data_IF_011961679222
#
_entry.id   IF_011961679222
#
_cell.length_a   1.000
_cell.length_b   1.000
_cell.length_c   1.000
_cell.angle_alpha   90.00
_cell.angle_beta   90.00
_cell.angle_gamma   90.00
#
_symmetry.space_group_name_H-M   'P 1'
#
loop_
_entity.id
_entity.type
_entity.pdbx_description
1 polymer ?
#
# COMPACT_ATOMS: atom_id res chain seq x y z
N UNK A 1 11.55 52.93 5.95
CA UNK A 1 10.45 51.75 5.31
C UNK A 1 10.45 51.55 4.21
N UNK A 2 11.62 51.55 2.93
CA UNK A 2 11.61 50.67 1.95
C UNK A 2 12.23 49.42 2.11
N UNK A 3 12.92 48.99 2.83
CA UNK A 3 13.96 47.83 3.04
C UNK A 3 12.33 46.63 3.68
N UNK A 4 11.13 47.04 4.29
CA UNK A 4 10.34 46.69 4.98
C UNK A 4 9.47 46.05 3.63
N UNK A 5 9.19 47.05 2.94
CA UNK A 5 7.99 46.96 1.65
C UNK A 5 8.70 45.38 0.29
N UNK A 6 9.91 45.41 0.37
CA UNK A 6 10.68 44.36 -0.53
C UNK A 6 10.92 43.44 0.25
N UNK A 7 10.92 43.19 1.54
CA UNK A 7 10.72 41.28 2.65
C UNK A 7 9.30 41.50 2.54
N UNK A 8 8.45 41.87 2.78
CA UNK A 8 6.80 41.67 2.46
C UNK A 8 6.56 41.05 1.10
N UNK A 9 7.21 41.65 -0.05
CA UNK A 9 6.72 41.74 -1.64
C UNK A 9 7.42 39.47 -1.91
N UNK A 10 8.75 39.86 -0.82
CA UNK A 10 9.70 38.61 -1.53
C UNK A 10 8.60 37.59 -1.08
N UNK A 11 8.59 37.56 0.60
CA UNK A 11 7.71 36.20 1.30
C UNK A 11 5.84 36.02 0.23
N UNK A 12 5.63 36.99 -0.04
CA UNK A 12 4.32 36.83 -0.88
C UNK A 12 4.73 35.85 -2.27
N UNK A 13 5.65 36.27 -3.10
CA UNK A 13 6.14 35.59 -4.24
C UNK A 13 6.68 34.27 -3.90
N UNK A 14 7.24 34.02 -2.54
CA UNK A 14 7.12 32.52 -2.27
C UNK A 14 6.04 31.38 -2.25
N UNK A 15 5.00 32.20 -1.21
CA UNK A 15 4.06 31.74 -0.69
C UNK A 15 2.92 31.09 -2.17
N UNK A 16 3.09 32.32 -3.08
CA UNK A 16 2.47 31.22 -4.31
C UNK A 16 2.60 30.24 -5.23
N UNK A 17 4.38 30.33 -5.17
CA UNK A 17 4.58 28.82 -5.43
C UNK A 17 4.89 28.00 -5.12
N UNK A 18 4.37 28.36 -3.54
CA UNK A 18 4.52 26.94 -3.19
C UNK A 18 2.52 26.47 -3.35
N UNK A 19 2.26 27.35 -2.84
CA UNK A 19 0.69 26.76 -3.49
C UNK A 19 0.08 26.55 -5.19
N UNK A 20 0.78 27.00 -5.90
CA UNK A 20 0.94 26.83 -7.31
C UNK A 20 2.04 24.80 -7.11
N UNK A 21 2.30 24.34 -6.46
CA UNK A 21 2.93 23.02 -6.52
C UNK A 21 1.86 22.42 -5.98
N UNK A 22 0.92 22.48 -4.74
CA UNK A 22 0.23 21.86 -4.05
C UNK A 22 -1.52 22.15 -4.76
N UNK A 23 -1.45 22.56 -5.87
CA UNK A 23 -2.76 22.40 -6.64
C UNK A 23 -2.62 21.34 -7.61
N UNK A 24 -1.59 20.78 -8.12
CA UNK A 24 -0.71 19.83 -9.07
C UNK A 24 -1.14 18.65 -8.69
N UNK A 25 -1.43 18.36 -7.08
CA UNK A 25 -1.56 16.81 -6.77
C UNK A 25 -3.38 16.30 -6.85
N UNK A 26 -3.64 16.35 -8.11
CA UNK A 26 -4.51 15.26 -8.26
C UNK A 26 -5.00 14.26 -7.69
N UNK A 27 -5.38 14.53 -6.43
CA UNK A 27 -5.99 13.45 -5.51
C UNK A 27 -6.95 12.61 -6.67
N UNK A 28 -6.52 11.49 -7.38
CA UNK A 28 -7.20 10.72 -7.77
C UNK A 28 -8.18 9.91 -7.11
N UNK A 29 -9.53 10.58 -6.67
CA UNK A 29 -10.41 10.11 -6.42
C UNK A 29 -11.43 9.78 -7.28
N UNK A 30 -11.19 8.05 -7.44
CA UNK A 30 -11.83 7.52 -8.53
C UNK A 30 -13.21 7.06 -7.92
N UNK A 31 -14.30 8.64 -8.02
CA UNK A 31 -15.59 8.24 -8.02
C UNK A 31 -15.95 7.26 -8.66
N UNK A 32 -15.79 5.42 -8.33
CA UNK A 32 -17.08 4.92 -9.13
C UNK A 32 -18.38 4.98 -9.07
N UNK A 33 -18.56 5.18 -10.60
CA UNK A 33 -20.66 5.34 -10.44
C UNK A 33 -21.06 4.05 -9.70
N UNK A 34 -21.77 4.30 -8.66
CA UNK A 34 -22.91 3.09 -8.21
C UNK A 34 -24.30 3.11 -9.52
N UNK A 35 -24.07 2.68 -10.57
CA UNK A 35 -24.75 2.28 -11.59
C UNK A 35 -25.25 1.26 -11.38
N UNK A 36 -26.19 0.42 -11.22
CA UNK A 36 -26.96 -0.95 -11.24
C UNK A 36 -26.32 -2.18 -12.67
N UNK A 37 -25.41 -2.91 -11.98
CA UNK A 37 -25.33 -4.24 -12.58
C UNK A 37 -25.74 -5.40 -11.53
N UNK A 38 -25.96 -6.37 -11.89
CA UNK A 38 -26.83 -7.76 -11.35
C UNK A 38 -25.59 -8.16 -10.54
N UNK A 39 -25.94 -9.02 -9.37
CA UNK A 39 -25.10 -9.38 -8.26
C UNK A 39 -23.86 -10.45 -8.85
N UNK A 40 -23.49 -10.22 -9.77
CA UNK A 40 -22.61 -11.26 -10.57
C UNK A 40 -21.26 -10.68 -10.66
N UNK A 41 -21.11 -9.05 -10.06
CA UNK A 41 -19.63 -8.49 -10.33
C UNK A 41 -18.56 -8.20 -9.33
N UNK A 42 -19.01 -8.30 -8.09
CA UNK A 42 -18.49 -8.12 -6.91
C UNK A 42 -17.67 -9.81 -6.32
N UNK A 43 -18.18 -10.95 -6.54
CA UNK A 43 -17.27 -12.22 -6.06
C UNK A 43 -16.53 -12.27 -6.84
N UNK A 44 -16.48 -12.44 -8.29
CA UNK A 44 -15.70 -12.43 -9.04
C UNK A 44 -14.53 -11.38 -9.21
N UNK A 45 -14.50 -10.29 -9.43
CA UNK A 45 -13.80 -9.17 -8.86
C UNK A 45 -12.90 -9.42 -7.85
N UNK A 46 -13.36 -10.30 -6.77
CA UNK A 46 -12.76 -10.12 -5.15
C UNK A 46 -11.87 -11.40 -5.55
N UNK A 47 -12.49 -12.70 -5.85
CA UNK A 47 -11.44 -13.76 -6.74
C UNK A 47 -10.05 -13.44 -7.13
N UNK A 48 -10.58 -12.47 -8.04
CA UNK A 48 -9.59 -12.01 -9.09
C UNK A 48 -8.31 -11.70 -8.47
N UNK A 49 -8.95 -10.31 -7.50
CA UNK A 49 -7.85 -9.64 -6.98
C UNK A 49 -7.24 -10.81 -6.09
N UNK A 50 -7.82 -11.31 -5.64
CA UNK A 50 -7.24 -12.73 -4.46
C UNK A 50 -5.74 -13.46 -5.14
N UNK A 51 -6.05 -14.04 -6.44
CA UNK A 51 -5.98 -14.74 -7.34
C UNK A 51 -4.09 -13.67 -7.48
N UNK A 52 -4.49 -12.57 -7.92
CA UNK A 52 -3.21 -11.86 -8.09
C UNK A 52 -2.55 -11.47 -7.39
N UNK A 53 -3.13 -11.98 -5.92
CA UNK A 53 -2.40 -11.11 -4.57
C UNK A 53 -1.60 -12.71 -4.07
N UNK A 54 -2.27 -13.84 -4.68
CA UNK A 54 -1.61 -15.00 -3.92
C UNK A 54 -0.33 -15.11 -5.30
N UNK A 55 -0.03 -14.70 -6.47
CA UNK A 55 0.63 -14.88 -7.57
C UNK A 55 1.93 -13.44 -7.23
N UNK A 56 1.30 -12.63 -7.08
CA UNK A 56 2.53 -11.60 -6.56
C UNK A 56 2.68 -12.27 -5.60
N UNK A 57 2.49 -12.59 -4.25
CA UNK A 57 3.35 -12.84 -2.70
C UNK A 57 4.35 -14.34 -3.71
N UNK A 58 3.31 -15.32 -4.23
CA UNK A 58 4.47 -16.09 -4.80
C UNK A 58 5.71 -16.16 -5.24
N UNK A 59 5.59 -15.29 -6.55
CA UNK A 59 6.46 -14.04 -7.33
C UNK A 59 7.68 -13.62 -6.41
N UNK A 60 7.30 -13.13 -4.96
CA UNK A 60 8.42 -12.14 -4.18
C UNK A 60 8.60 -13.01 -3.32
N UNK A 61 8.91 -14.36 -3.46
CA UNK A 61 8.77 -15.59 -2.06
C UNK A 61 9.54 -16.22 -2.84
N UNK A 62 10.62 -16.68 -1.93
CA UNK A 62 12.21 -17.43 -2.04
C UNK A 62 11.62 -19.32 -1.77
N UNK A 63 11.01 -19.65 -0.04
CA UNK A 63 11.14 -21.02 -0.02
C UNK A 63 9.70 -21.29 0.28
N UNK A 64 8.60 -20.82 -0.09
CA UNK A 64 7.42 -21.40 0.52
C UNK A 64 6.21 -22.01 -0.87
N UNK A 65 5.72 -22.64 -0.78
CA UNK A 65 4.46 -23.33 -1.37
C UNK A 65 3.24 -22.06 -2.42
N UNK A 66 2.86 -22.83 -2.75
CA UNK A 66 2.16 -21.60 -3.77
C UNK A 66 0.70 -21.63 -2.86
N UNK A 67 0.32 -22.91 -1.71
CA UNK A 67 -0.34 -23.20 -0.94
C UNK A 67 -0.68 -22.47 0.54
N UNK A 68 1.04 -22.12 0.52
CA UNK A 68 1.27 -21.31 2.12
C UNK A 68 1.10 -19.77 1.39
N UNK A 69 1.81 -19.77 0.15
CA UNK A 69 1.29 -18.41 -0.31
C UNK A 69 -0.48 -17.95 0.20
N UNK A 70 -1.31 -18.76 -0.78
CA UNK A 70 -2.51 -18.44 -0.13
C UNK A 70 -3.45 -18.74 0.53
N UNK A 71 -2.67 -19.44 1.87
CA UNK A 71 -3.10 -19.21 3.23
C UNK A 71 -2.47 -17.35 3.87
N UNK A 72 -1.26 -17.27 3.82
CA UNK A 72 -1.00 -15.99 4.16
C UNK A 72 -2.03 -14.77 3.11
N UNK A 73 -2.46 -14.72 1.87
CA UNK A 73 -3.21 -13.95 1.20
C UNK A 73 -3.99 -14.15 2.20
N UNK A 74 -5.06 -15.10 1.97
CA UNK A 74 -6.28 -15.24 2.82
C UNK A 74 -6.49 -14.83 4.18
N UNK A 75 -5.42 -14.45 5.10
CA UNK A 75 -5.23 -13.85 6.33
C UNK A 75 -5.17 -12.62 5.89
N UNK A 76 -4.30 -12.26 5.26
CA UNK A 76 -4.08 -10.71 5.38
C UNK A 76 -4.98 -10.04 4.70
N UNK A 77 -5.84 -10.53 3.94
CA UNK A 77 -6.92 -9.89 3.13
C UNK A 77 -8.33 -9.45 4.26
N UNK A 78 -8.51 -10.12 5.36
CA UNK A 78 -8.74 -10.10 6.60
C UNK A 78 -8.76 -8.65 7.34
N UNK A 79 -7.67 -8.11 7.33
CA UNK A 79 -6.66 -7.02 7.69
C UNK A 79 -7.18 -5.54 7.31
N UNK A 80 -7.57 -4.73 8.39
CA UNK A 80 -7.88 -3.25 7.10
C UNK A 80 -7.21 -2.64 6.32
N UNK A 81 -5.74 -3.34 6.49
CA UNK A 81 -5.05 -2.54 5.59
C UNK A 81 -3.77 -3.69 4.98
N UNK A 82 -4.71 -4.66 3.94
CA UNK A 82 -4.29 -5.70 3.35
C UNK A 82 -2.10 -5.91 2.51
N UNK A 83 -2.92 -5.13 1.85
CA UNK A 83 -1.77 -4.64 1.32
C UNK A 83 -0.36 -3.96 1.93
N UNK A 84 -0.82 -3.35 2.97
CA UNK A 84 0.72 -2.87 3.84
C UNK A 84 1.06 -3.80 4.57
N UNK A 85 0.08 -4.68 4.70
CA UNK A 85 0.56 -6.00 5.76
C UNK A 85 1.58 -6.79 4.64
N UNK A 86 1.19 -7.42 3.42
CA UNK A 86 1.79 -8.50 2.74
C UNK A 86 2.99 -7.47 2.13
N UNK A 87 3.33 -6.33 1.68
CA UNK A 87 4.34 -5.10 2.05
C UNK A 87 5.42 -5.73 2.83
N UNK A 88 5.18 -5.94 4.24
CA UNK A 88 5.71 -5.64 5.37
C UNK A 88 6.36 -7.07 5.67
N UNK A 89 5.44 -8.25 5.43
CA UNK A 89 6.23 -9.45 5.46
C UNK A 89 7.11 -9.57 4.41
N UNK A 90 6.62 -8.78 2.77
CA UNK A 90 7.69 -9.06 2.21
C UNK A 90 9.45 -8.54 2.23
N UNK A 91 9.10 -7.02 2.80
CA UNK A 91 10.77 -7.01 4.22
C UNK A 91 11.01 -7.50 4.62
N UNK A 92 10.09 -8.12 5.65
CA UNK A 92 10.73 -8.75 7.03
C UNK A 92 11.24 -9.67 6.75
N UNK A 93 10.18 -10.53 6.20
CA UNK A 93 10.54 -12.08 5.85
C UNK A 93 10.36 -12.94 4.59
N UNK A 94 10.29 -12.18 3.55
CA UNK A 94 10.58 -12.75 2.09
C UNK A 94 9.22 -13.80 2.26
N UNK A 95 8.42 -13.94 2.89
CA UNK A 95 6.89 -14.79 3.19
C UNK A 95 7.44 -15.62 3.62
N UNK A 96 8.29 -15.62 4.13
CA UNK A 96 8.90 -17.48 5.31
C UNK A 96 8.71 -17.49 6.28
N UNK A 97 7.19 -18.22 6.90
CA UNK A 97 6.72 -17.98 7.87
C UNK A 97 7.85 -18.64 9.15
N UNK A 98 8.77 -19.62 8.72
CA UNK A 98 9.85 -19.94 9.96
C UNK A 98 11.05 -18.72 9.62
N UNK A 99 11.59 -17.90 9.18
CA UNK A 99 12.41 -17.01 9.02
C UNK A 99 12.49 -16.57 10.67
N UNK A 100 13.90 -16.70 11.04
CA UNK A 100 14.17 -16.12 12.69
C UNK A 100 15.19 -15.25 12.16
N UNK A 101 15.54 -14.16 12.57
CA UNK A 101 16.65 -12.97 12.65
C UNK A 101 17.39 -13.11 13.90
N UNK A 102 18.81 -12.95 13.78
CA UNK A 102 20.08 -12.90 14.60
C UNK A 102 19.80 -12.41 15.95
N UNK A 103 18.35 -11.72 16.43
CA UNK A 103 18.02 -11.22 17.62
C UNK A 103 17.01 -12.16 17.37
N UNK A 104 16.75 -12.99 17.60
CA UNK A 104 15.59 -13.74 17.84
C UNK A 104 13.93 -13.99 17.37
N UNK A 105 14.10 -12.37 16.63
CA UNK A 105 12.59 -12.30 15.87
C UNK A 105 12.29 -13.32 14.86
N UNK A 106 11.20 -13.80 15.08
CA UNK A 106 10.40 -14.99 14.61
C UNK A 106 9.28 -14.93 13.27
N UNK A 107 9.49 -15.30 12.03
CA UNK A 107 7.88 -15.28 11.81
C UNK A 107 7.88 -14.66 10.59
N UNK A 108 6.37 -14.20 10.05
CA UNK A 108 6.51 -13.59 8.74
C UNK A 108 6.32 -11.88 8.97
N UNK A 109 6.01 -11.21 10.38
CA UNK A 109 6.67 -9.87 10.86
C UNK A 109 7.32 -9.55 11.92
N UNK A 110 8.81 -11.01 11.56
CA UNK A 110 9.39 -10.58 12.64
C UNK A 110 9.39 -10.32 14.04
N UNK A 111 8.14 -10.89 14.77
CA UNK A 111 8.00 -10.42 16.06
C UNK A 111 9.33 -10.98 17.24
N UNK A 112 9.35 -9.71 18.15
CA UNK A 112 10.61 -10.02 19.48
C UNK A 112 9.72 -10.86 20.48
#
# INVERSE_FOLDING_TARGET
MLKNRLLIVGIILSLSVVMLFLGNVKVFTFSVPKSLAPPVSESILQVRSEEALVEWVYTHSNRISKNVCKEIVKEAIKMPKPLLLLAIMEVESNFVPTATSSKNAIGLMQIL
#
